data_IF_170379478173
#
_entry.id   IF_170379478173
#
_cell.length_a   1.000
_cell.length_b   1.000
_cell.length_c   1.000
_cell.angle_alpha   90.00
_cell.angle_beta   90.00
_cell.angle_gamma   90.00
#
_symmetry.space_group_name_H-M   'P 1'
#
loop_
_entity.id
_entity.type
_entity.pdbx_description
1 polymer ?
#
# COMPACT_ATOMS: atom_id res chain seq x y z
N UNK A 1 -5.84 0.45 19.62
CA UNK A 1 -5.59 1.37 18.84
C UNK A 1 -4.18 2.23 18.98
N UNK A 2 -3.37 2.01 18.61
CA UNK A 2 -1.54 2.29 19.02
C UNK A 2 -1.98 3.82 17.96
N UNK A 3 -2.02 4.95 18.95
CA UNK A 3 -2.07 6.47 18.73
C UNK A 3 -0.75 7.01 17.84
N UNK A 4 0.00 6.02 18.30
CA UNK A 4 1.75 6.61 17.61
C UNK A 4 2.32 6.31 16.17
N UNK A 5 1.89 5.15 15.50
CA UNK A 5 1.89 4.76 14.41
C UNK A 5 1.07 5.79 13.00
N UNK A 6 0.36 6.61 13.71
CA UNK A 6 -0.59 7.93 13.09
C UNK A 6 0.53 8.85 13.16
N UNK A 7 1.12 8.98 14.35
CA UNK A 7 2.18 10.47 14.52
C UNK A 7 3.81 10.09 14.25
N UNK A 8 4.23 9.28 13.69
CA UNK A 8 5.56 8.91 13.15
C UNK A 8 5.74 9.90 11.32
N UNK A 9 6.94 10.66 11.64
CA UNK A 9 6.70 11.70 10.14
C UNK A 9 7.56 11.49 9.33
N UNK A 10 7.74 10.90 8.35
CA UNK A 10 8.92 11.06 7.78
C UNK A 10 9.38 12.08 6.49
N UNK A 11 10.05 12.03 5.61
CA UNK A 11 10.34 13.04 4.88
C UNK A 11 10.50 12.48 3.64
N UNK A 12 9.43 13.50 1.97
CA UNK A 12 9.53 13.04 1.07
C UNK A 12 10.80 12.09 0.89
N UNK A 13 11.82 12.24 0.44
CA UNK A 13 13.22 11.41 0.24
C UNK A 13 12.99 10.01 1.09
N UNK A 14 13.29 10.32 2.27
CA UNK A 14 12.46 8.60 3.02
C UNK A 14 11.93 7.69 2.33
N UNK A 15 10.73 8.40 2.20
CA UNK A 15 9.71 7.20 1.91
C UNK A 15 9.80 7.03 0.31
N UNK A 16 10.63 7.64 -1.00
CA UNK A 16 10.86 7.30 -2.18
C UNK A 16 11.59 6.55 -1.89
N UNK A 17 13.03 6.05 -0.74
CA UNK A 17 14.35 5.58 -1.22
C UNK A 17 13.54 4.47 0.07
N UNK A 18 12.99 4.20 0.39
CA UNK A 18 12.26 3.08 1.36
C UNK A 18 11.31 2.30 1.20
N UNK A 19 10.26 3.37 0.00
CA UNK A 19 9.66 2.52 -0.73
C UNK A 19 10.36 1.14 -1.70
N UNK A 20 11.37 1.98 -2.88
CA UNK A 20 12.18 1.78 -3.57
C UNK A 20 13.13 0.65 -2.94
N UNK A 21 13.27 0.18 -2.57
CA UNK A 21 14.36 -0.49 -0.82
C UNK A 21 13.16 -1.79 -1.01
N UNK A 22 12.20 -1.19 -0.62
CA UNK A 22 11.24 -2.00 0.07
C UNK A 22 10.57 -3.17 -1.69
N UNK A 23 10.60 -2.76 -2.47
CA UNK A 23 10.13 -2.71 -3.67
C UNK A 23 11.06 -3.97 -4.46
N UNK A 24 12.10 -3.49 -4.71
CA UNK A 24 13.67 -4.27 -4.91
C UNK A 24 14.19 -5.33 -3.86
N UNK A 25 13.71 -5.71 -2.80
CA UNK A 25 14.24 -6.31 -1.75
C UNK A 25 12.94 -7.60 -1.71
N UNK A 26 11.70 -7.15 -2.12
CA UNK A 26 10.76 -8.21 -2.74
C UNK A 26 11.24 -8.92 -3.85
N UNK A 27 11.69 -8.26 -4.31
CA UNK A 27 11.78 -9.09 -5.80
C UNK A 27 12.95 -9.93 -5.58
N UNK A 28 14.35 -9.50 -5.12
CA UNK A 28 15.69 -10.02 -4.72
C UNK A 28 15.30 -11.18 -3.23
N UNK A 29 13.67 -11.45 -2.82
CA UNK A 29 13.64 -12.41 -1.91
C UNK A 29 14.39 -12.17 -0.63
N UNK A 30 14.61 -11.12 0.12
CA UNK A 30 15.03 -10.56 1.02
C UNK A 30 16.64 -10.60 1.05
N UNK A 31 17.22 -10.72 0.13
CA UNK A 31 18.85 -10.40 -0.34
C UNK A 31 19.14 -8.53 -0.38
N UNK A 32 19.78 -8.44 1.00
CA UNK A 32 20.10 -6.98 1.66
C UNK A 32 19.16 -5.91 0.45
N UNK A 33 18.71 -5.29 1.87
CA UNK A 33 17.84 -4.36 1.76
C UNK A 33 18.76 -2.90 1.54
N UNK A 34 20.29 -3.44 2.24
CA UNK A 34 21.47 -2.15 2.48
C UNK A 34 21.98 -2.38 1.47
N UNK A 35 22.04 -3.34 0.11
CA UNK A 35 22.47 -3.59 -1.22
C UNK A 35 21.85 -2.81 -2.04
N UNK A 36 20.51 -2.52 -2.13
CA UNK A 36 19.65 -2.08 -2.98
C UNK A 36 20.23 -0.48 -3.27
N UNK A 37 21.23 0.21 -4.17
CA UNK A 37 21.32 1.75 -4.75
C UNK A 37 20.13 2.40 -4.53
N UNK A 38 20.61 3.71 -5.17
CA UNK A 38 19.30 4.48 -4.85
C UNK A 38 17.96 4.34 -5.93
N UNK A 39 17.00 5.23 -5.48
CA UNK A 39 15.93 4.80 -6.79
C UNK A 39 16.43 5.40 -8.23
N UNK A 40 15.49 4.72 -9.14
CA UNK A 40 15.86 5.10 -10.55
C UNK A 40 14.66 6.10 -10.85
N UNK A 41 15.49 6.81 -12.07
CA UNK A 41 14.39 7.89 -12.50
C UNK A 41 12.87 7.80 -12.65
N UNK A 42 12.71 6.46 -13.11
CA UNK A 42 11.68 6.25 -13.62
C UNK A 42 10.93 5.70 -11.81
N UNK A 43 10.98 4.87 -11.27
CA UNK A 43 10.58 5.20 -10.62
C UNK A 43 10.26 6.26 -9.34
N UNK A 44 11.19 7.69 -9.25
CA UNK A 44 10.69 8.88 -8.90
C UNK A 44 9.94 9.29 -9.97
N UNK A 45 9.63 9.35 -11.29
CA UNK A 45 8.97 9.83 -12.26
C UNK A 45 7.63 9.11 -11.40
N UNK A 46 7.37 8.08 -11.62
CA UNK A 46 6.27 7.23 -11.59
C UNK A 46 5.57 8.19 -9.81
N UNK A 47 6.40 8.09 -8.90
CA UNK A 47 6.33 8.39 -7.71
C UNK A 47 5.93 10.19 -7.19
N UNK A 48 6.42 10.85 -8.28
CA UNK A 48 6.64 12.39 -8.11
C UNK A 48 4.99 12.73 -9.25
N UNK A 49 4.88 12.02 -10.18
CA UNK A 49 3.36 12.12 -10.96
C UNK A 49 2.15 11.49 -10.23
N UNK A 50 2.49 10.52 -9.48
CA UNK A 50 1.16 10.16 -8.53
C UNK A 50 0.76 11.55 -7.36
N UNK A 51 1.79 11.66 -6.83
CA UNK A 51 1.60 13.19 -5.72
C UNK A 51 1.42 14.27 -6.68
N UNK A 52 1.44 14.55 -7.18
CA UNK A 52 0.86 15.96 -8.41
C UNK A 52 -0.71 15.44 -9.02
N UNK A 53 -0.90 14.30 -9.56
CA UNK A 53 -2.38 14.02 -9.73
C UNK A 53 -3.21 14.55 -8.35
N UNK A 54 -2.03 13.67 -7.33
CA UNK A 54 -3.69 13.54 -6.33
C UNK A 54 -3.74 15.23 -6.03
N UNK A 55 -2.40 15.79 -5.87
CA UNK A 55 -2.85 17.11 -5.65
C UNK A 55 -3.66 17.76 -6.90
N UNK A 56 -3.54 17.66 -8.30
CA UNK A 56 -4.18 18.67 -9.09
C UNK A 56 -6.12 18.34 -8.80
N UNK A 57 -6.28 16.79 -8.59
CA UNK A 57 -7.84 16.11 -9.31
C UNK A 57 -8.61 16.38 -7.98
N UNK A 58 -7.79 16.51 -6.56
CA UNK A 58 -8.46 16.90 -4.87
C UNK A 58 -8.25 17.98 -4.51
N UNK A 59 -7.76 18.91 -5.29
CA UNK A 59 -7.42 20.39 -4.51
C UNK A 59 -8.69 20.77 -4.15
N UNK A 60 -9.93 21.17 -5.48
CA UNK A 60 -11.33 22.07 -5.16
C UNK A 60 -11.92 20.52 -3.51
N UNK A 61 -11.61 19.70 -3.42
CA UNK A 61 -12.49 19.50 -2.78
C UNK A 61 -11.62 19.13 -1.20
N UNK A 62 -10.51 19.72 -1.02
CA UNK A 62 -9.77 19.37 0.02
C UNK A 62 -9.64 18.35 1.01
N UNK A 63 -9.49 17.51 -0.34
CA UNK A 63 -9.24 16.07 0.87
C UNK A 63 -8.55 15.21 -0.47
N UNK A 64 -7.23 15.46 -0.09
CA UNK A 64 -6.16 14.55 -0.54
C UNK A 64 -5.82 12.95 -0.24
N UNK A 65 -5.62 11.96 -1.01
CA UNK A 65 -5.02 10.80 -0.52
C UNK A 65 -3.96 10.99 0.02
N UNK A 66 -2.52 11.43 0.00
CA UNK A 66 -1.37 11.19 0.40
C UNK A 66 -1.02 12.32 1.00
N UNK A 67 -2.09 13.25 1.30
CA UNK A 67 -1.72 14.36 2.18
C UNK A 67 -2.56 14.72 3.17
N UNK A 68 -2.45 15.23 4.60
CA UNK A 68 -3.64 15.46 5.16
C UNK A 68 -4.21 17.03 4.94
N UNK A 69 -3.20 17.77 4.39
CA UNK A 69 -3.49 19.46 3.88
C UNK A 69 -3.22 19.77 2.49
N UNK A 70 -3.55 20.73 1.93
CA UNK A 70 -2.68 21.27 0.90
C UNK A 70 -1.30 21.07 1.04
N UNK A 71 -0.49 21.14 1.95
CA UNK A 71 0.85 21.75 2.26
C UNK A 71 0.82 22.77 2.17
N UNK A 72 1.24 22.87 3.13
CA UNK A 72 2.16 24.30 4.01
C UNK A 72 2.81 24.94 2.86
N UNK A 73 2.67 25.89 2.45
CA UNK A 73 3.18 26.87 1.33
C UNK A 73 5.13 26.41 1.56
N UNK A 74 5.44 27.47 0.46
CA UNK A 74 6.86 27.47 0.45
C UNK A 74 8.04 27.47 1.26
N UNK A 75 8.36 26.82 1.76
CA UNK A 75 9.56 26.88 3.19
C UNK A 75 8.85 25.73 4.21
N UNK A 76 7.88 25.16 4.29
CA UNK A 76 7.52 23.85 5.64
C UNK A 76 7.80 22.63 4.99
N UNK A 77 8.19 21.41 5.19
CA UNK A 77 8.97 20.21 5.02
C UNK A 77 7.53 19.74 5.55
N UNK A 78 6.85 19.09 4.31
CA UNK A 78 5.57 17.76 4.19
C UNK A 78 5.85 16.89 4.97
N UNK A 79 5.53 16.39 5.80
CA UNK A 79 5.64 14.83 7.03
C UNK A 79 4.79 14.07 6.52
N UNK A 80 5.05 13.05 6.61
CA UNK A 80 3.78 11.92 6.29
C UNK A 80 4.11 10.66 7.20
N UNK A 81 3.07 10.70 7.63
CA UNK A 81 2.97 9.16 8.56
C UNK A 81 3.38 7.77 8.18
N UNK A 82 3.18 6.73 8.54
CA UNK A 82 3.47 5.38 8.88
C UNK A 82 2.09 5.26 7.26
N UNK A 83 1.25 5.28 7.96
CA UNK A 83 -0.34 5.14 7.02
C UNK A 83 -0.22 5.46 5.60
N UNK A 84 0.18 7.23 5.22
CA UNK A 84 1.20 7.23 4.21
C UNK A 84 2.20 6.54 3.54
N UNK A 85 2.96 5.81 4.03
CA UNK A 85 3.59 5.44 3.24
C UNK A 85 3.06 3.97 3.24
N UNK A 86 2.51 3.39 3.67
CA UNK A 86 1.55 2.51 3.22
C UNK A 86 0.51 2.70 2.02
N UNK A 87 0.06 3.75 1.65
CA UNK A 87 -0.89 4.09 0.52
C UNK A 87 -0.09 4.31 -0.88
N UNK A 88 0.66 5.30 -0.16
CA UNK A 88 1.81 5.22 -1.58
C UNK A 88 2.29 4.21 -1.54
N UNK A 89 2.66 3.15 -0.95
CA UNK A 89 3.37 1.86 -1.81
C UNK A 89 2.08 0.73 -2.29
N UNK A 90 0.81 1.05 -1.73
CA UNK A 90 -0.08 0.25 -2.49
C UNK A 90 -0.47 1.00 -3.47
N UNK A 91 -0.32 2.07 -3.72
CA UNK A 91 -0.03 3.36 -5.04
C UNK A 91 0.36 2.70 -6.13
N UNK A 92 1.84 2.28 -5.72
CA UNK A 92 3.21 1.96 -6.37
C UNK A 92 2.45 0.13 -7.02
N UNK A 93 2.20 0.01 -6.15
CA UNK A 93 1.85 -2.20 -6.76
C UNK A 93 0.93 -1.93 -7.37
N UNK A 94 -0.35 -1.01 -7.48
CA UNK A 94 -1.48 -1.15 -8.30
C UNK A 94 -0.67 -0.67 -9.88
N UNK A 95 -0.10 0.60 -9.66
CA UNK A 95 0.92 0.81 -11.21
C UNK A 95 1.69 0.02 -11.53
N UNK A 96 2.46 -1.35 -10.84
CA UNK A 96 3.53 -2.20 -10.99
C UNK A 96 2.41 -2.88 -11.33
N UNK A 97 0.70 -3.68 -10.94
CA UNK A 97 0.31 -4.13 -11.78
C UNK A 97 -0.73 -4.02 -13.11
N UNK A 98 -0.17 -2.50 -13.53
CA UNK A 98 -0.90 -2.33 -14.62
C UNK A 98 -1.73 -1.37 -14.68
N UNK A 99 -2.34 -0.76 -13.39
CA UNK A 99 -3.01 0.66 -13.56
C UNK A 99 -2.88 1.86 -13.90
N UNK A 100 -4.03 2.44 -14.05
CA UNK A 100 -3.41 3.86 -14.45
C UNK A 100 -3.59 4.38 -13.52
N UNK A 101 -2.62 5.27 -13.19
CA UNK A 101 -2.65 6.39 -12.09
C UNK A 101 -3.82 6.95 -11.27
N UNK A 102 -5.02 7.59 -12.46
CA UNK A 102 -6.03 7.80 -11.85
C UNK A 102 -6.91 6.99 -11.91
N UNK A 103 -6.71 5.58 -11.84
CA UNK A 103 -7.28 5.08 -11.61
C UNK A 103 -7.28 4.49 -10.39
N UNK A 104 -5.73 4.22 -9.93
CA UNK A 104 -5.36 4.04 -8.82
C UNK A 104 -5.39 5.35 -7.34
N UNK A 105 -5.70 6.53 -7.66
CA UNK A 105 -5.95 7.72 -7.15
C UNK A 105 -7.89 7.54 -6.75
N UNK A 106 -8.47 7.05 -8.15
CA UNK A 106 -9.87 6.76 -7.79
C UNK A 106 -10.09 5.84 -6.76
N UNK A 107 -9.69 4.68 -6.95
CA UNK A 107 -9.53 3.67 -5.77
C UNK A 107 -9.27 4.28 -4.50
N UNK A 108 -8.08 4.97 -4.31
CA UNK A 108 -7.44 4.92 -2.62
C UNK A 108 -8.06 5.94 -2.55
N UNK A 109 -8.93 6.76 -3.05
CA UNK A 109 -9.88 7.58 -2.42
C UNK A 109 -11.08 7.49 -2.02
N UNK A 110 -11.70 6.15 -2.69
CA UNK A 110 -12.64 5.73 -2.19
C UNK A 110 -12.58 4.57 -1.12
N UNK A 111 -11.01 4.08 -0.91
CA UNK A 111 -11.15 3.03 0.08
C UNK A 111 -9.97 3.66 1.16
N UNK A 112 -9.71 4.67 1.30
CA UNK A 112 -8.90 5.50 2.30
C UNK A 112 -9.15 5.10 3.50
N UNK A 113 -10.79 5.46 4.16
CA UNK A 113 -11.02 5.11 5.74
C UNK A 113 -10.98 3.64 5.77
N UNK A 114 -11.56 2.66 4.86
CA UNK A 114 -11.46 1.23 4.99
C UNK A 114 -10.02 0.70 5.19
N UNK A 115 -9.22 1.35 4.37
CA UNK A 115 -7.56 0.88 5.03
C UNK A 115 -7.03 1.53 5.41
N UNK A 116 -7.48 2.51 6.06
CA UNK A 116 -7.29 3.39 7.41
C UNK A 116 -7.38 2.52 8.56
N UNK A 117 -8.47 1.63 8.83
CA UNK A 117 -8.83 0.60 9.53
C UNK A 117 -8.21 -0.30 9.44
N UNK A 118 -8.07 -1.13 8.01
CA UNK A 118 -7.37 -2.41 8.15
C UNK A 118 -5.72 -2.05 8.99
N UNK A 119 -4.86 -1.06 7.85
CA UNK A 119 -3.70 -1.47 8.29
C UNK A 119 -3.44 -0.19 9.98
N UNK A 120 -4.82 0.14 10.34
CA UNK A 120 -4.49 -0.08 12.17
C UNK A 120 -4.52 -0.74 13.22
N UNK A 121 -5.95 -2.11 12.36
CA UNK A 121 -5.43 -3.78 13.05
C UNK A 121 -4.53 -4.53 12.56
N UNK A 122 -4.03 -4.30 11.44
CA UNK A 122 -2.42 -4.73 11.27
C UNK A 122 -1.24 -4.74 12.27
N UNK A 123 -1.29 -3.07 12.31
CA UNK A 123 -0.65 -2.80 13.08
C UNK A 123 -0.61 -2.91 14.86
N UNK A 124 -2.55 -3.28 15.19
CA UNK A 124 -2.10 -3.65 16.70
C UNK A 124 -2.40 -4.73 16.60
N UNK A 125 -2.20 -5.83 16.02
CA UNK A 125 -1.99 -7.09 15.90
C UNK A 125 -0.83 -7.98 15.37
N UNK A 126 0.43 -6.98 15.36
CA UNK A 126 1.84 -7.54 14.51
C UNK A 126 1.93 -8.74 15.33
N UNK A 127 1.82 -9.49 16.36
CA UNK A 127 2.37 -10.59 17.19
C UNK A 127 1.38 -11.93 16.59
N UNK A 128 0.89 -11.45 15.27
CA UNK A 128 -0.12 -12.36 14.60
C UNK A 128 -0.27 -12.18 13.24
N UNK A 129 0.62 -11.25 12.73
CA UNK A 129 0.51 -11.03 11.44
C UNK A 129 1.40 -11.41 11.11
N UNK A 130 2.52 -12.74 10.40
CA UNK A 130 3.71 -13.04 10.42
C UNK A 130 4.09 -11.95 8.97
N UNK A 131 5.23 -10.95 9.05
CA UNK A 131 5.46 -10.36 7.63
C UNK A 131 6.31 -11.74 6.89
N UNK A 132 6.20 -11.52 6.02
CA UNK A 132 6.72 -12.94 4.71
C UNK A 132 8.20 -12.08 4.44
N UNK A 133 8.91 -11.47 5.54
CA UNK A 133 9.90 -11.23 5.03
C UNK A 133 11.30 -11.87 5.44
N UNK A 134 11.84 -12.64 4.98
CA UNK A 134 12.94 -13.83 4.90
C UNK A 134 12.07 -15.39 5.47
N UNK A 135 12.26 -15.71 4.42
CA UNK A 135 11.97 -17.20 3.88
C UNK A 135 12.94 -18.32 5.06
N UNK A 136 14.07 -17.42 5.77
CA UNK A 136 15.22 -17.85 6.26
C UNK A 136 15.48 -17.38 7.76
N UNK A 137 14.55 -16.87 8.08
CA UNK A 137 14.39 -15.87 9.60
C UNK A 137 12.97 -16.69 9.86
N UNK A 138 13.42 -17.62 11.02
CA UNK A 138 13.18 -17.93 12.26
C UNK A 138 12.13 -16.94 12.75
N UNK A 139 10.61 -16.59 12.89
CA UNK A 139 9.82 -15.90 13.52
C UNK A 139 10.02 -15.58 15.01
N UNK A 140 11.11 -15.88 15.67
CA UNK A 140 11.48 -15.27 16.39
C UNK A 140 12.86 -14.06 17.07
N UNK A 141 13.04 -13.37 15.99
CA UNK A 141 13.68 -12.22 15.53
C UNK A 141 13.34 -11.14 16.01
N UNK A 142 12.27 -10.64 15.40
CA UNK A 142 11.66 -9.41 15.12
C UNK A 142 10.87 -9.42 16.81
N UNK A 143 11.51 -8.97 17.38
CA UNK A 143 11.08 -8.04 18.99
C UNK A 143 9.98 -8.17 19.46
N UNK A 144 9.51 -8.84 20.43
CA UNK A 144 7.71 -8.88 20.73
C UNK A 144 6.66 -9.86 19.74
N UNK A 145 7.37 -11.02 18.88
CA UNK A 145 6.85 -11.62 18.13
C UNK A 145 7.14 -13.15 19.26
N UNK A 146 5.75 -14.00 19.48
CA UNK A 146 6.06 -15.26 20.25
C UNK A 146 6.27 -16.05 19.47
N UNK A 147 6.87 -16.94 20.17
CA UNK A 147 7.68 -18.21 19.24
C UNK A 147 6.79 -19.18 18.87
N UNK A 148 5.47 -19.11 19.65
CA UNK A 148 4.75 -20.12 19.45
C UNK A 148 3.27 -19.65 18.24
N UNK A 149 4.06 -19.01 17.18
CA UNK A 149 2.82 -18.63 16.01
C UNK A 149 2.53 -20.51 15.78
N UNK A 150 1.44 -20.81 15.89
CA UNK A 150 0.94 -22.34 15.20
C UNK A 150 1.30 -22.11 14.15
N UNK A 151 2.10 -23.54 13.04
CA UNK A 151 2.39 -23.46 11.57
C UNK A 151 1.28 -23.82 10.97
N UNK A 152 -0.34 -23.44 11.48
CA UNK A 152 -1.53 -23.42 10.76
C UNK A 152 -1.97 -22.12 10.72
N UNK A 153 -1.35 -21.27 11.02
CA UNK A 153 -1.85 -19.78 11.03
C UNK A 153 -1.48 -18.88 9.93
N UNK A 154 -2.11 -18.42 9.03
CA UNK A 154 -2.51 -17.92 8.30
C UNK A 154 -3.19 -16.28 8.35
N UNK A 155 -2.12 -15.77 8.28
CA UNK A 155 -1.40 -14.29 8.74
C UNK A 155 -1.32 -13.26 7.94
N UNK A 156 -2.03 -13.53 6.97
CA UNK A 156 -1.73 -12.36 5.79
C UNK A 156 -2.76 -11.63 5.54
N UNK A 157 -2.93 -10.77 4.55
CA UNK A 157 -3.91 -9.71 4.97
C UNK A 157 -4.03 -9.58 3.25
N UNK A 158 -5.23 -9.73 2.49
CA UNK A 158 -5.51 -9.42 0.99
C UNK A 158 -6.52 -8.44 0.77
N UNK A 159 -6.28 -7.31 0.03
CA UNK A 159 -6.90 -6.43 -0.85
C UNK A 159 -7.42 -7.44 -2.25
N UNK A 160 -8.56 -7.75 -2.73
CA UNK A 160 -9.44 -7.79 -4.10
C UNK A 160 -9.70 -6.93 -4.88
N UNK A 161 -9.14 -6.50 -6.03
CA UNK A 161 -10.15 -5.48 -6.52
C UNK A 161 -10.56 -6.71 -7.74
N UNK A 162 -12.09 -6.22 -7.74
CA UNK A 162 -12.65 -6.93 -8.94
C UNK A 162 -12.68 -6.62 -9.98
N UNK A 163 -11.93 -7.51 -11.29
CA UNK A 163 -12.03 -6.56 -12.37
C UNK A 163 -13.42 -6.70 -13.02
N UNK A 164 -14.43 -5.99 -13.09
CA UNK A 164 -15.59 -6.20 -13.89
C UNK A 164 -16.32 -5.21 -15.28
N UNK A 165 -16.14 -5.49 -16.58
CA UNK A 165 -16.68 -5.27 -17.36
C UNK A 165 -17.92 -4.34 -16.79
N UNK A 166 -18.33 -3.62 -17.42
CA UNK A 166 -19.51 -2.50 -17.06
C UNK A 166 -21.14 -3.28 -17.93
N UNK A 167 -20.43 -4.53 -18.82
CA UNK A 167 -21.52 -5.06 -19.36
C UNK A 167 -22.07 -6.37 -18.37
N UNK A 168 -21.52 -6.90 -17.64
CA UNK A 168 -21.21 -8.14 -16.68
C UNK A 168 -22.94 -7.58 -15.65
N UNK A 169 -22.39 -5.95 -15.21
CA UNK A 169 -23.08 -5.79 -14.48
C UNK A 169 -24.45 -5.03 -14.78
N UNK A 170 -24.39 -4.48 -16.34
CA UNK A 170 -25.95 -4.09 -16.76
C UNK A 170 -26.40 -5.83 -17.02
N UNK A 171 -26.23 -6.88 -17.33
CA UNK A 171 -26.79 -7.99 -16.92
C UNK A 171 -27.14 -8.43 -16.36
N UNK A 172 -26.65 -8.34 -14.73
CA UNK A 172 -27.01 -8.33 -13.31
C UNK A 172 -28.11 -7.49 -12.86
N UNK A 173 -27.96 -6.44 -13.59
CA UNK A 173 -28.99 -5.00 -12.47
C UNK A 173 -29.49 -4.57 -14.01
N UNK A 174 -30.71 -4.67 -14.27
CA UNK A 174 -31.88 -4.51 -15.41
C UNK A 174 -32.23 -2.93 -15.45
N UNK A 175 -31.46 -1.93 -13.80
CA UNK A 175 -32.07 -0.52 -14.11
C UNK A 175 -30.66 0.50 -13.99
N UNK A 176 -30.01 0.32 -15.28
CA UNK A 176 -29.11 0.83 -14.86
C UNK A 176 -28.30 2.26 -16.38
N UNK A 177 -28.13 3.17 -15.70
CA UNK A 177 -27.79 4.84 -16.23
C UNK A 177 -26.03 4.51 -16.71
N UNK A 178 -26.15 4.56 -18.10
CA UNK A 178 -24.71 4.62 -18.70
C UNK A 178 -23.81 5.55 -18.02
N UNK A 179 -24.22 6.66 -17.70
CA UNK A 179 -23.56 7.77 -16.77
C UNK A 179 -23.08 7.78 -15.30
N UNK A 180 -23.67 6.53 -14.74
CA UNK A 180 -23.65 6.46 -13.35
C UNK A 180 -21.90 5.56 -13.23
N UNK A 181 -21.28 6.35 -12.92
CA UNK A 181 -19.63 5.83 -12.32
C UNK A 181 -20.10 5.05 -11.36
N UNK A 182 -19.74 3.33 -11.08
CA UNK A 182 -20.01 2.43 -9.84
C UNK A 182 -18.79 2.44 -9.53
N UNK A 183 -18.13 2.39 -8.05
CA UNK A 183 -17.21 2.23 -7.15
C UNK A 183 -17.85 0.65 -6.58
N UNK A 184 -17.63 -0.48 -7.19
CA UNK A 184 -17.27 -1.48 -6.22
C UNK A 184 -16.49 -1.82 -5.68
N UNK A 185 -16.46 -1.70 -3.90
CA UNK A 185 -16.05 -1.53 -2.93
C UNK A 185 -14.87 -2.95 -3.13
N UNK A 186 -13.45 -2.62 -3.10
CA UNK A 186 -12.82 -3.62 -3.06
C UNK A 186 -12.90 -4.74 -1.60
N UNK A 187 -12.84 -6.13 -1.68
CA UNK A 187 -12.93 -6.98 -0.52
C UNK A 187 -11.63 -7.12 0.30
N UNK A 188 -11.16 -7.48 1.59
CA UNK A 188 -10.42 -7.30 2.55
C UNK A 188 -10.69 -8.81 2.76
N UNK A 189 -9.67 -9.91 2.94
CA UNK A 189 -9.32 -11.20 3.40
C UNK A 189 -8.49 -11.33 4.25
N UNK A 190 -8.44 -11.76 5.49
CA UNK A 190 -7.59 -12.04 6.40
C UNK A 190 -7.13 -13.29 6.47
N UNK A 191 -6.32 -13.79 5.42
CA UNK A 191 -5.60 -15.33 5.41
C UNK A 191 -6.04 -15.64 3.51
N UNK A 192 -5.16 -16.50 3.14
CA UNK A 192 -5.14 -17.33 2.22
C UNK A 192 -6.08 -18.35 1.82
N UNK A 193 -6.85 -18.78 3.52
CA UNK A 193 -8.11 -19.42 3.67
C UNK A 193 -9.36 -18.98 3.36
N UNK A 194 -9.30 -17.73 3.69
CA UNK A 194 -10.47 -17.20 3.28
C UNK A 194 -10.47 -16.23 1.92
N UNK A 195 -9.50 -16.10 1.53
CA UNK A 195 -9.18 -15.61 0.24
C UNK A 195 -9.72 -16.84 -1.41
N UNK A 196 -9.06 -17.81 -0.34
CA UNK A 196 -9.24 -19.42 -1.46
C UNK A 196 -10.61 -19.58 -1.79
N UNK A 197 -11.35 -19.62 -0.15
CA UNK A 197 -12.53 -20.13 -0.29
C UNK A 197 -13.36 -19.01 -1.56
N UNK A 198 -13.41 -17.89 -1.58
CA UNK A 198 -13.90 -16.84 -1.95
C UNK A 198 -13.15 -16.83 -3.39
N UNK A 199 -12.15 -17.39 -4.07
CA UNK A 199 -11.77 -17.65 -5.43
C UNK A 199 -12.38 -18.61 -6.02
N UNK A 200 -12.82 -19.70 -4.95
CA UNK A 200 -13.00 -20.86 -5.39
C UNK A 200 -14.99 -20.64 -5.44
N UNK A 201 -15.17 -20.33 -4.47
CA UNK A 201 -16.98 -19.50 -4.70
C UNK A 201 -17.13 -18.82 -5.82
N UNK A 202 -16.30 -17.72 -6.51
CA UNK A 202 -16.39 -17.00 -7.57
C UNK A 202 -15.92 -17.10 -8.54
N UNK A 203 -15.22 -17.85 -8.41
CA UNK A 203 -14.48 -18.73 -9.76
C UNK A 203 -15.39 -19.12 -11.34
N UNK A 204 -16.66 -19.49 -10.62
CA UNK A 204 -17.66 -20.23 -11.84
C UNK A 204 -18.05 -18.86 -12.04
N UNK A 205 -17.83 -17.56 -11.59
CA UNK A 205 -19.57 -16.59 -11.90
C UNK A 205 -18.41 -15.36 -12.56
N UNK A 206 -17.38 -14.78 -12.15
CA UNK A 206 -16.55 -13.79 -12.39
C UNK A 206 -14.89 -14.48 -12.36
N UNK A 207 -14.41 -13.62 -13.77
CA UNK A 207 -13.25 -14.04 -13.99
C UNK A 207 -11.99 -13.56 -13.73
N UNK A 208 -11.72 -12.26 -13.18
CA UNK A 208 -11.06 -11.47 -13.13
C UNK A 208 -10.66 -11.04 -11.60
N UNK A 209 -9.93 -11.25 -10.73
CA UNK A 209 -9.24 -10.61 -9.91
C UNK A 209 -7.60 -9.89 -9.85
N UNK A 210 -7.74 -8.42 -9.45
CA UNK A 210 -6.34 -8.62 -8.64
C UNK A 210 -5.85 -8.69 -7.19
N UNK A 211 -5.33 -8.94 -6.95
CA UNK A 211 -4.93 -9.41 -5.34
C UNK A 211 -3.03 -8.56 -4.65
N UNK A 212 -3.62 -8.27 -4.01
CA UNK A 212 -2.60 -6.98 -2.96
C UNK A 212 -2.67 -7.63 -1.92
N UNK A 213 -1.43 -8.14 -1.24
CA UNK A 213 -1.10 -7.98 0.11
C UNK A 213 -0.53 -7.00 0.73
N UNK A 214 -1.35 -6.51 1.91
CA UNK A 214 -1.09 -5.77 2.43
C UNK A 214 -0.33 -5.34 3.79
N UNK A 215 -0.41 -6.72 4.45
CA UNK A 215 0.41 -7.24 5.68
C UNK A 215 1.81 -6.44 5.47
N UNK A 216 2.46 -6.80 4.71
CA UNK A 216 4.16 -6.50 4.44
C UNK A 216 3.87 -5.45 4.51
N UNK A 217 3.13 -4.85 3.74
CA UNK A 217 3.15 -3.13 3.57
C UNK A 217 3.24 -2.61 4.04
N UNK A 218 2.28 -2.93 5.18
CA UNK A 218 1.34 -2.15 6.54
C UNK A 218 2.76 -2.17 7.25
N UNK A 219 3.57 -3.29 7.36
CA UNK A 219 4.32 -3.45 8.77
C UNK A 219 5.97 -3.19 8.47
N UNK A 220 6.37 -3.43 7.01
CA UNK A 220 7.91 -3.90 6.67
C UNK A 220 7.91 -2.42 6.20
N UNK A 221 7.53 -1.85 4.87
CA UNK A 221 7.62 -1.11 4.32
C UNK A 221 7.85 0.38 5.13
N UNK A 222 7.35 0.64 6.41
CA UNK A 222 7.21 2.13 7.24
C UNK A 222 8.39 1.79 8.01
N UNK A 223 9.06 0.51 8.17
CA UNK A 223 10.29 0.33 9.34
C UNK A 223 11.41 0.91 8.10
N UNK A 224 11.58 0.01 6.98
CA UNK A 224 12.90 0.37 6.32
C UNK A 224 13.16 2.15 5.82
N UNK A 225 11.74 2.81 5.85
CA UNK A 225 11.84 4.03 5.52
C UNK A 225 11.85 5.09 7.08
N UNK A 226 12.02 3.78 7.84
CA UNK A 226 12.55 4.86 8.98
C UNK A 226 14.09 4.75 9.47
N UNK A 227 14.46 3.91 9.16
CA UNK A 227 16.44 3.56 8.72
C UNK A 227 16.67 4.07 7.97
N UNK A 228 15.85 5.05 6.87
CA UNK A 228 16.76 5.75 5.66
C UNK A 228 16.75 7.41 6.74
N UNK A 229 18.23 7.71 6.39
CA UNK A 229 18.28 8.85 7.08
C UNK A 229 17.89 9.90 6.29
N UNK A 230 17.74 11.20 6.66
CA UNK A 230 16.53 12.17 6.11
C UNK A 230 17.86 13.02 5.35
N UNK A 231 18.25 12.70 4.17
CA UNK A 231 18.98 13.59 3.19
C UNK A 231 18.78 15.55 3.53
N UNK A 232 19.59 16.25 3.81
CA UNK A 232 18.98 17.58 3.56
C UNK A 232 19.16 18.17 2.49
N UNK A 233 18.36 19.15 2.05
CA UNK A 233 18.17 19.83 0.70
C UNK A 233 19.80 20.57 0.21
N UNK A 234 20.06 20.08 -1.47
CA UNK A 234 20.93 19.77 -1.67
C UNK A 234 22.13 18.77 -2.35
N UNK A 235 21.55 17.61 -1.89
CA UNK A 235 23.01 16.79 -2.69
C UNK A 235 22.49 15.68 -2.71
N UNK A 236 21.71 15.20 -3.91
CA UNK A 236 21.81 14.07 -5.33
C UNK A 236 23.19 14.06 -5.17
N UNK A 237 24.09 13.39 -4.47
CA UNK A 237 25.54 13.31 -4.50
C UNK A 237 25.38 12.24 -5.35
N UNK A 238 25.47 12.38 -6.77
CA UNK A 238 26.11 11.47 -7.87
C UNK A 238 27.05 10.52 -7.62
N UNK A 239 26.45 9.28 -7.27
CA UNK A 239 27.78 8.35 -6.91
C UNK A 239 27.63 7.41 -7.68
#
# INVERSE_FOLDING_TARGET
MNKNIFKQQHKRNQIEEGLYKYFMAREEFGSKVNTVGNPSDKFLSHFKRLLNLDRKEHREKGKYIFFEDEGQGAGKETKFSDFHVFLMGLALDFIHMGFVQKEVLFVLFHTKNTLKQVFGEINGNKNRIAPFWNNDQTIGEIDGIPKDLNSNADFTVYLTIRRFEYYDWVISNKTVNKDDIKFVNPTIFWGVKELSKELQQSGNLMPSFSIFELANLALVAPKITQEIEPQKRGRYASR
#
